data_IF_500073091840
#
_entry.id   IF_500073091840
#
_cell.length_a   1.000
_cell.length_b   1.000
_cell.length_c   1.000
_cell.angle_alpha   90.00
_cell.angle_beta   90.00
_cell.angle_gamma   90.00
#
_symmetry.space_group_name_H-M   'P 1'
#
loop_
_entity.id
_entity.type
_entity.pdbx_description
1 polymer ?
#
# COMPACT_ATOMS: atom_id res chain seq x y z
N UNK A 1 -37.43 6.18 -53.71
CA UNK A 1 -37.62 4.89 -52.66
C UNK A 1 -36.87 4.96 -51.51
N UNK A 2 -36.48 5.69 -50.41
CA UNK A 2 -35.51 5.42 -48.95
C UNK A 2 -36.57 4.55 -48.45
N UNK A 3 -35.60 3.31 -47.83
CA UNK A 3 -36.28 2.60 -46.67
C UNK A 3 -34.64 3.10 -45.71
N UNK A 4 -35.75 3.42 -44.18
CA UNK A 4 -34.82 3.62 -43.28
C UNK A 4 -34.55 2.78 -42.18
N UNK A 5 -33.24 2.70 -41.67
CA UNK A 5 -32.95 2.62 -39.93
C UNK A 5 -33.30 1.39 -39.53
N UNK A 6 -32.29 0.50 -39.17
CA UNK A 6 -32.37 0.13 -37.50
C UNK A 6 -30.96 -0.28 -37.48
N UNK A 7 -29.89 0.65 -37.21
CA UNK A 7 -29.06 0.37 -36.16
C UNK A 7 -29.57 0.18 -34.68
N UNK A 8 -28.88 -0.88 -34.33
CA UNK A 8 -29.26 -1.57 -32.83
C UNK A 8 -28.28 -2.29 -32.50
N UNK A 9 -27.26 -1.66 -31.27
CA UNK A 9 -26.25 -2.80 -30.35
C UNK A 9 -24.71 -3.08 -31.11
N UNK A 10 -24.08 -2.11 -31.62
CA UNK A 10 -23.04 -1.76 -30.39
C UNK A 10 -22.16 -2.66 -30.05
N UNK A 11 -21.94 -3.55 -30.59
CA UNK A 11 -20.91 -4.58 -29.93
C UNK A 11 -19.54 -3.95 -30.24
N UNK A 12 -18.88 -3.18 -29.59
CA UNK A 12 -17.27 -2.98 -29.94
C UNK A 12 -16.77 -4.20 -30.74
N UNK A 13 -16.28 -4.40 -31.71
CA UNK A 13 -14.88 -5.13 -32.45
C UNK A 13 -14.28 -4.89 -31.56
N UNK A 14 -13.54 -5.35 -30.14
CA UNK A 14 -12.06 -5.12 -29.55
C UNK A 14 -11.76 -6.42 -30.92
N UNK A 15 -10.31 -5.67 -31.14
CA UNK A 15 -9.26 -5.92 -31.95
C UNK A 15 -8.56 -7.14 -31.23
N UNK A 16 -9.42 -8.48 -31.48
CA UNK A 16 -8.64 -9.54 -31.41
C UNK A 16 -7.24 -10.08 -32.09
N UNK A 17 -6.39 -9.69 -31.41
CA UNK A 17 -5.48 -10.25 -32.11
C UNK A 17 -5.62 -11.77 -32.02
N UNK A 18 -5.02 -12.19 -33.45
CA UNK A 18 -5.49 -13.55 -33.82
C UNK A 18 -4.86 -14.72 -32.88
N UNK A 19 -4.10 -14.67 -32.29
CA UNK A 19 -3.54 -16.05 -31.44
C UNK A 19 -3.92 -16.19 -30.80
N UNK A 20 -4.42 -17.97 -31.37
CA UNK A 20 -5.61 -18.97 -30.99
C UNK A 20 -4.29 -19.69 -29.13
N UNK A 21 -5.66 -20.60 -28.95
CA UNK A 21 -4.77 -21.70 -28.43
C UNK A 21 -3.31 -22.29 -28.79
N UNK A 22 -3.33 -22.83 -30.37
CA UNK A 22 -2.49 -23.47 -30.96
C UNK A 22 -1.55 -22.31 -31.44
N UNK A 23 -1.98 -21.54 -31.84
CA UNK A 23 -0.91 -20.12 -31.90
C UNK A 23 -0.06 -20.11 -30.67
N UNK A 24 -0.46 -20.25 -29.21
CA UNK A 24 -0.05 -20.08 -28.02
C UNK A 24 1.35 -21.26 -28.10
N UNK A 25 0.71 -22.35 -28.39
CA UNK A 25 1.70 -23.71 -27.98
C UNK A 25 3.00 -23.50 -28.99
N UNK A 26 2.47 -22.87 -30.47
CA UNK A 26 3.62 -22.74 -31.10
C UNK A 26 4.90 -21.60 -30.90
N UNK A 27 4.04 -20.38 -30.16
CA UNK A 27 4.98 -19.56 -29.35
C UNK A 27 5.78 -19.96 -28.40
N UNK A 28 4.82 -20.97 -27.63
CA UNK A 28 5.58 -21.62 -26.72
C UNK A 28 7.12 -22.28 -27.40
N UNK A 29 6.72 -23.06 -28.11
CA UNK A 29 8.29 -23.61 -28.79
C UNK A 29 9.27 -22.50 -29.13
N UNK A 30 9.09 -21.43 -29.41
CA UNK A 30 9.94 -20.06 -29.64
C UNK A 30 10.38 -20.00 -28.01
N UNK A 31 9.58 -19.90 -27.13
CA UNK A 31 10.06 -19.44 -26.02
C UNK A 31 11.27 -20.27 -25.53
N UNK A 32 11.30 -21.38 -26.00
CA UNK A 32 11.60 -22.51 -25.56
C UNK A 32 13.35 -22.38 -26.19
N UNK A 33 13.63 -21.62 -26.90
CA UNK A 33 14.93 -21.03 -27.80
C UNK A 33 15.56 -20.46 -26.84
N UNK A 34 14.70 -20.07 -25.95
CA UNK A 34 15.45 -19.16 -24.42
C UNK A 34 15.77 -17.63 -26.02
N UNK A 35 14.52 -17.34 -26.45
CA UNK A 35 15.03 -15.73 -26.97
C UNK A 35 15.07 -14.71 -25.77
N UNK A 36 15.64 -13.61 -26.29
CA UNK A 36 16.33 -12.06 -25.62
C UNK A 36 15.32 -11.73 -25.58
N UNK A 37 13.96 -11.73 -25.51
CA UNK A 37 12.97 -11.63 -24.93
C UNK A 37 12.60 -11.34 -23.48
N UNK A 38 12.33 -10.05 -23.26
CA UNK A 38 11.98 -9.66 -21.91
C UNK A 38 10.90 -9.79 -21.63
N UNK A 39 10.01 -9.07 -22.55
CA UNK A 39 8.31 -8.47 -22.30
C UNK A 39 7.80 -9.29 -23.07
N UNK A 40 6.75 -9.44 -23.10
CA UNK A 40 5.94 -10.09 -23.96
C UNK A 40 4.57 -10.16 -23.83
N UNK A 41 3.98 -9.29 -24.57
CA UNK A 41 2.24 -9.04 -24.63
C UNK A 41 1.87 -9.91 -25.85
N UNK A 42 0.77 -10.03 -25.15
CA UNK A 42 -0.34 -11.42 -25.61
C UNK A 42 -1.80 -10.49 -25.33
N UNK A 43 -2.08 -9.51 -24.73
CA UNK A 43 -3.43 -8.85 -24.25
C UNK A 43 -4.45 -8.71 -25.54
N UNK A 44 -5.57 -9.57 -25.16
CA UNK A 44 -6.63 -9.25 -26.21
C UNK A 44 -6.86 -10.03 -27.13
N UNK A 45 -6.28 -11.75 -26.73
CA UNK A 45 -5.85 -12.66 -27.75
C UNK A 45 -6.75 -14.02 -27.14
N UNK A 46 -7.05 -15.47 -27.80
CA UNK A 46 -7.58 -16.61 -27.19
C UNK A 46 -6.59 -17.69 -27.00
N UNK A 47 -6.19 -17.11 -25.84
CA UNK A 47 -4.88 -18.38 -25.53
C UNK A 47 -5.49 -19.93 -25.16
N UNK A 48 -6.72 -19.61 -24.27
CA UNK A 48 -7.51 -20.48 -23.15
C UNK A 48 -6.35 -21.41 -22.34
N UNK A 49 -6.26 -21.72 -21.47
CA UNK A 49 -6.21 -22.68 -20.51
C UNK A 49 -5.20 -23.14 -21.11
N UNK A 50 -5.24 -24.44 -22.21
CA UNK A 50 -4.21 -25.10 -22.91
C UNK A 50 -2.74 -24.28 -23.44
N UNK A 51 -3.14 -23.10 -23.73
CA UNK A 51 -1.88 -22.51 -24.38
C UNK A 51 -1.64 -21.40 -23.56
N UNK A 52 -2.10 -21.29 -22.44
CA UNK A 52 -1.72 -20.79 -20.86
C UNK A 52 -0.60 -21.96 -20.63
N UNK A 53 -1.11 -22.88 -20.42
CA UNK A 53 -0.57 -24.14 -20.17
C UNK A 53 1.33 -24.41 -20.87
N UNK A 54 0.99 -24.27 -21.84
CA UNK A 54 2.05 -24.73 -23.27
C UNK A 54 3.26 -23.34 -22.60
N UNK A 55 3.13 -22.05 -22.63
CA UNK A 55 3.03 -20.74 -22.47
C UNK A 55 4.29 -21.37 -20.94
N UNK A 56 3.17 -21.49 -20.10
CA UNK A 56 4.05 -22.10 -18.73
C UNK A 56 5.13 -23.13 -18.42
N UNK A 57 4.59 -24.08 -19.59
CA UNK A 57 5.73 -25.09 -19.40
C UNK A 57 6.78 -24.25 -20.21
N UNK A 58 6.67 -23.06 -21.10
CA UNK A 58 7.81 -22.90 -21.86
C UNK A 58 8.89 -22.17 -20.73
N UNK A 59 8.03 -21.08 -20.00
CA UNK A 59 8.69 -20.46 -18.91
C UNK A 59 9.48 -21.26 -17.68
N UNK A 60 8.19 -22.11 -17.61
CA UNK A 60 9.27 -23.08 -15.93
C UNK A 60 10.38 -23.42 -16.22
N UNK A 61 10.78 -24.11 -17.85
CA UNK A 61 11.89 -24.89 -18.08
C UNK A 61 12.55 -24.39 -18.86
N UNK A 62 12.47 -23.76 -19.67
CA UNK A 62 13.64 -23.42 -20.57
C UNK A 62 13.69 -21.91 -20.76
N UNK A 63 12.94 -20.85 -20.73
CA UNK A 63 13.31 -19.41 -21.56
C UNK A 63 13.60 -18.42 -19.84
N UNK A 64 14.80 -17.90 -19.42
CA UNK A 64 15.51 -17.69 -18.41
C UNK A 64 15.28 -16.11 -18.61
N UNK A 65 15.15 -15.41 -20.41
CA UNK A 65 14.95 -13.93 -20.33
C UNK A 65 13.64 -13.10 -20.15
N UNK A 66 12.63 -14.13 -20.23
CA UNK A 66 11.33 -13.55 -20.29
C UNK A 66 11.43 -13.03 -19.29
N UNK A 67 10.92 -11.74 -18.62
CA UNK A 67 10.49 -11.02 -17.26
C UNK A 67 8.84 -11.16 -16.89
N UNK A 68 8.61 -10.36 -17.86
CA UNK A 68 7.62 -10.39 -17.93
C UNK A 68 6.36 -10.55 -19.09
N UNK A 69 5.13 -11.43 -18.74
CA UNK A 69 3.91 -11.80 -19.28
C UNK A 69 2.68 -10.99 -19.61
N UNK A 70 2.34 -10.82 -20.28
CA UNK A 70 0.60 -10.18 -20.35
C UNK A 70 -0.11 -10.94 -21.22
N UNK A 71 -1.21 -10.99 -20.56
CA UNK A 71 -1.80 -12.22 -21.03
C UNK A 71 -3.46 -11.76 -20.42
N UNK A 72 -3.79 -10.47 -20.70
CA UNK A 72 -4.84 -10.15 -20.41
C UNK A 72 -6.06 -10.17 -21.46
N UNK A 73 -7.03 -10.47 -20.77
CA UNK A 73 -8.57 -11.00 -21.57
C UNK A 73 -8.22 -11.79 -22.73
N UNK A 74 -7.86 -13.13 -22.35
CA UNK A 74 -7.79 -14.16 -23.29
C UNK A 74 -8.16 -15.42 -23.27
N UNK A 75 -9.51 -15.38 -22.35
CA UNK A 75 -10.07 -16.56 -22.01
C UNK A 75 -9.69 -17.73 -21.29
N UNK A 76 -8.37 -17.45 -20.49
CA UNK A 76 -7.55 -18.45 -19.57
C UNK A 76 -8.45 -18.79 -18.28
N UNK A 77 -8.93 -20.02 -18.13
CA UNK A 77 -9.69 -19.82 -17.29
C UNK A 77 -8.63 -20.61 -15.51
N UNK A 78 -9.11 -21.20 -15.01
CA UNK A 78 -8.59 -21.37 -13.34
C UNK A 78 -7.06 -22.66 -13.69
N UNK A 79 -7.39 -23.47 -14.62
CA UNK A 79 -6.07 -24.22 -14.77
C UNK A 79 -4.97 -23.63 -15.47
N UNK A 80 -5.06 -22.68 -16.66
CA UNK A 80 -3.98 -21.95 -16.96
C UNK A 80 -3.07 -20.83 -16.22
N UNK A 81 -4.53 -20.39 -15.41
CA UNK A 81 -3.85 -19.52 -14.69
C UNK A 81 -2.50 -20.59 -13.55
N UNK A 82 -3.35 -21.48 -13.06
CA UNK A 82 -2.22 -22.35 -12.09
C UNK A 82 -0.72 -22.71 -12.34
N UNK A 83 -1.06 -22.91 -13.99
CA UNK A 83 -0.04 -23.16 -14.19
C UNK A 83 1.13 -22.33 -14.91
N UNK A 84 0.76 -20.94 -14.70
CA UNK A 84 1.72 -19.48 -15.02
C UNK A 84 2.51 -19.42 -13.49
N UNK A 85 1.43 -19.19 -12.25
CA UNK A 85 1.27 -19.57 -11.38
C UNK A 85 2.68 -20.24 -10.93
N UNK A 86 2.96 -21.38 -11.03
CA UNK A 86 3.32 -22.24 -10.78
C UNK A 86 4.81 -22.27 -11.31
N UNK A 87 4.82 -21.92 -12.84
CA UNK A 87 6.00 -21.56 -13.80
C UNK A 87 6.32 -20.15 -13.35
N UNK A 88 6.51 -19.33 -12.94
CA UNK A 88 6.50 -18.36 -11.66
C UNK A 88 7.14 -18.85 -10.39
N UNK A 89 6.89 -19.65 -9.64
CA UNK A 89 7.83 -20.22 -8.71
C UNK A 89 8.84 -21.01 -8.92
N UNK A 90 8.74 -21.11 -10.46
CA UNK A 90 9.99 -22.41 -10.66
C UNK A 90 11.02 -21.65 -11.85
N UNK A 91 10.44 -20.25 -11.87
CA UNK A 91 11.48 -19.49 -13.15
C UNK A 91 11.96 -18.34 -11.95
N UNK A 92 13.01 -18.31 -11.95
CA UNK A 92 13.37 -17.25 -10.75
C UNK A 92 13.70 -16.01 -11.69
N UNK A 93 13.63 -16.13 -12.98
CA UNK A 93 14.20 -14.60 -13.74
C UNK A 93 12.73 -14.28 -14.35
N UNK A 94 11.49 -14.70 -14.16
CA UNK A 94 9.83 -14.41 -14.56
C UNK A 94 9.55 -13.82 -13.59
N UNK A 95 9.67 -12.12 -13.20
CA UNK A 95 9.35 -11.57 -12.95
C UNK A 95 7.71 -11.27 -12.37
N UNK A 96 6.95 -10.43 -13.34
CA UNK A 96 5.73 -10.32 -13.16
C UNK A 96 4.44 -10.78 -14.53
N UNK A 97 3.32 -11.41 -14.16
CA UNK A 97 2.28 -11.89 -15.01
C UNK A 97 1.04 -10.88 -14.66
N UNK A 98 0.43 -10.15 -15.78
CA UNK A 98 -0.88 -9.94 -15.80
C UNK A 98 -2.08 -10.39 -16.62
N UNK A 99 -2.76 -10.83 -15.49
CA UNK A 99 -3.94 -11.84 -16.26
C UNK A 99 -5.82 -11.17 -16.32
N UNK A 100 -6.02 -10.25 -16.42
CA UNK A 100 -7.01 -9.26 -16.06
C UNK A 100 -7.70 -9.44 -17.02
N UNK A 101 -9.11 -9.71 -16.62
CA UNK A 101 -10.02 -10.01 -17.59
C UNK A 101 -10.27 -11.80 -18.86
N UNK A 102 -9.53 -12.35 -17.96
CA UNK A 102 -10.03 -14.05 -17.91
C UNK A 102 -10.59 -14.31 -17.21
N UNK A 103 -10.70 -15.89 -17.80
CA UNK A 103 -12.18 -16.26 -17.55
C UNK A 103 -12.01 -16.79 -16.36
N UNK A 104 -12.15 -16.22 -15.06
CA UNK A 104 -12.11 -16.52 -13.68
C UNK A 104 -13.72 -16.65 -13.08
N UNK A 105 -13.58 -18.22 -13.67
CA UNK A 105 -14.99 -18.64 -12.92
C UNK A 105 -15.41 -18.53 -11.44
N UNK A 106 -15.99 -17.75 -11.40
CA UNK A 106 -16.54 -17.62 -9.21
C UNK A 106 -15.51 -17.23 -8.65
N UNK A 107 -15.73 -16.25 -7.80
CA UNK A 107 -15.22 -14.93 -7.75
C UNK A 107 -13.89 -14.71 -8.19
N UNK A 108 -12.93 -13.91 -9.01
CA UNK A 108 -11.78 -13.60 -9.67
C UNK A 108 -10.75 -14.12 -8.34
N UNK A 109 -10.96 -13.94 -7.33
CA UNK A 109 -10.27 -14.36 -5.91
C UNK A 109 -9.31 -15.59 -6.47
N UNK A 110 -9.37 -17.28 -7.13
CA UNK A 110 -8.90 -18.18 -7.18
C UNK A 110 -7.13 -17.65 -7.92
N UNK A 111 -7.79 -17.26 -9.18
CA UNK A 111 -6.05 -17.08 -9.63
C UNK A 111 -5.49 -16.02 -9.21
N UNK A 112 -5.98 -14.80 -8.84
CA UNK A 112 -5.34 -13.86 -8.00
C UNK A 112 -5.13 -14.90 -6.30
N UNK A 113 -5.18 -14.95 -5.59
CA UNK A 113 -4.41 -15.95 -4.26
C UNK A 113 -3.64 -16.79 -4.86
N UNK A 114 -3.52 -17.42 -5.81
CA UNK A 114 -2.61 -18.38 -6.44
C UNK A 114 -1.14 -17.31 -6.99
N UNK A 115 -1.55 -15.96 -7.62
CA UNK A 115 -0.67 -15.18 -7.84
C UNK A 115 -0.21 -14.72 -6.28
N UNK A 116 -0.95 -14.34 -5.59
CA UNK A 116 -0.28 -13.32 -4.45
C UNK A 116 0.79 -14.45 -3.52
N UNK A 117 0.13 -15.52 -3.43
CA UNK A 117 0.79 -16.52 -2.61
C UNK A 117 2.01 -17.17 -3.38
N UNK A 118 2.02 -17.33 -4.16
CA UNK A 118 3.09 -17.31 -5.42
C UNK A 118 4.55 -16.18 -5.27
N UNK A 119 3.90 -14.53 -5.29
CA UNK A 119 4.78 -13.29 -5.06
C UNK A 119 5.47 -13.75 -3.36
N UNK A 120 4.22 -13.38 -2.41
CA UNK A 120 4.37 -13.97 -1.38
C UNK A 120 5.78 -15.13 -0.76
N UNK A 121 5.40 -16.42 -1.35
CA UNK A 121 6.29 -17.12 -1.10
C UNK A 121 7.70 -17.14 -1.81
N UNK A 122 8.10 -16.66 -2.63
CA UNK A 122 8.68 -15.79 -3.38
C UNK A 122 9.54 -14.61 -2.96
N UNK A 123 9.38 -14.14 -2.00
CA UNK A 123 9.75 -12.43 -1.73
C UNK A 123 9.48 -11.63 -2.20
N UNK A 124 8.99 -11.27 -3.07
CA UNK A 124 8.43 -10.40 -3.99
C UNK A 124 7.17 -9.27 -3.92
N UNK A 125 7.64 -8.45 -2.38
CA UNK A 125 6.80 -7.69 -1.84
C UNK A 125 6.43 -6.70 -2.99
N UNK A 126 7.10 -6.41 -3.71
CA UNK A 126 6.44 -5.14 -4.65
C UNK A 126 5.69 -5.45 -5.82
N UNK A 127 6.02 -6.56 -6.37
CA UNK A 127 5.33 -7.04 -7.53
C UNK A 127 3.74 -7.67 -6.59
N UNK A 128 3.62 -8.35 -5.42
CA UNK A 128 2.72 -8.26 -4.42
C UNK A 128 1.86 -7.76 -4.91
N UNK A 129 2.13 -6.34 -3.90
CA UNK A 129 1.36 -5.22 -3.83
C UNK A 129 0.95 -4.49 -5.06
N UNK A 130 1.45 -4.46 -6.47
CA UNK A 130 1.29 -4.63 -7.79
C UNK A 130 0.49 -5.21 -8.04
N UNK A 131 0.54 -6.62 -7.34
CA UNK A 131 -1.11 -7.39 -8.62
C UNK A 131 -2.34 -6.95 -7.28
N UNK A 132 -2.24 -6.62 -6.22
CA UNK A 132 -3.19 -6.54 -4.83
C UNK A 132 -3.58 -5.18 -5.23
N UNK A 133 -3.20 -4.36 -5.80
CA UNK A 133 -3.33 -2.87 -6.34
C UNK A 133 -4.32 -3.35 -7.20
N UNK A 134 -4.07 -3.77 -8.32
CA UNK A 134 -5.44 -3.96 -9.22
C UNK A 134 -6.06 -4.59 -9.11
N UNK A 135 -6.30 -6.03 -8.00
CA UNK A 135 -7.32 -6.54 -7.72
C UNK A 135 -8.24 -5.47 -6.90
N UNK A 136 -7.72 -4.35 -6.26
CA UNK A 136 -8.67 -3.62 -5.34
C UNK A 136 -9.13 -2.27 -6.07
N UNK A 137 -8.54 -2.43 -7.88
CA UNK A 137 -8.87 -1.82 -8.60
C UNK A 137 -10.45 -2.25 -9.32
N UNK A 138 -10.47 -3.68 -9.79
CA UNK A 138 -11.32 -3.95 -10.58
C UNK A 138 -12.33 -4.70 -9.64
N UNK A 139 -12.00 -5.17 -8.37
CA UNK A 139 -13.07 -6.05 -7.82
C UNK A 139 -14.48 -4.89 -6.99
N UNK A 140 -15.05 -5.91 -7.73
CA UNK A 140 -16.73 -4.54 -7.46
C UNK A 140 -17.45 -5.01 -6.46
N UNK A 141 -17.46 -6.61 -5.00
CA UNK A 141 -17.71 -6.95 -3.81
C UNK A 141 -16.65 -5.76 -3.11
N UNK A 142 -17.49 -5.29 -1.96
CA UNK A 142 -16.62 -4.74 -0.50
C UNK A 142 -16.18 -5.85 0.26
N UNK A 143 -16.53 -7.06 0.41
CA UNK A 143 -15.64 -7.76 1.19
C UNK A 143 -14.78 -8.53 1.02
N UNK A 144 -14.33 -8.59 -0.45
CA UNK A 144 -13.23 -9.35 -1.23
C UNK A 144 -12.01 -7.71 -1.14
N UNK A 145 -12.37 -6.25 -1.87
CA UNK A 145 -11.51 -5.74 -1.38
C UNK A 145 -11.13 -5.14 -0.01
N UNK A 146 -12.06 -5.47 0.51
CA UNK A 146 -11.46 -5.38 2.32
C UNK A 146 -10.65 -6.14 2.45
N UNK A 147 -10.79 -7.75 2.30
CA UNK A 147 -9.91 -8.59 2.06
C UNK A 147 -7.96 -8.23 1.24
N UNK A 148 -8.31 -7.64 0.39
CA UNK A 148 -7.34 -7.46 -0.39
C UNK A 148 -6.32 -6.03 0.01
N UNK A 149 -6.91 -5.08 0.59
CA UNK A 149 -6.95 -4.16 1.21
C UNK A 149 -5.82 -4.11 2.34
N UNK A 150 -6.17 -5.55 3.18
CA UNK A 150 -5.87 -5.82 4.83
C UNK A 150 -4.54 -6.11 4.13
N UNK A 151 -4.32 -6.85 3.20
CA UNK A 151 -3.01 -8.08 2.26
C UNK A 151 -2.03 -7.42 2.21
N UNK A 152 -2.47 -6.07 1.40
CA UNK A 152 -1.85 -4.94 0.56
C UNK A 152 -1.21 -3.87 1.71
N UNK A 153 -2.03 -3.85 2.76
CA UNK A 153 -1.00 -3.23 3.56
C UNK A 153 -0.18 -4.19 4.40
N UNK A 154 -0.47 -4.96 4.69
CA UNK A 154 0.73 -5.96 5.57
C UNK A 154 1.91 -5.78 4.71
N UNK A 155 1.40 -6.13 3.17
CA UNK A 155 2.89 -5.98 2.64
C UNK A 155 3.81 -4.35 2.27
N UNK A 156 2.43 -3.47 2.16
CA UNK A 156 3.34 -2.11 2.38
C UNK A 156 3.61 -1.81 3.20
N UNK A 157 3.56 -2.53 4.52
CA UNK A 157 4.31 -1.99 5.16
C UNK A 157 5.97 -2.93 5.60
N UNK A 158 6.01 -3.79 4.84
CA UNK A 158 7.50 -4.42 4.41
C UNK A 158 8.07 -3.77 3.99
N UNK A 159 7.50 -2.81 2.68
CA UNK A 159 8.29 -2.05 1.87
C UNK A 159 9.37 -1.24 2.35
N UNK A 160 10.32 -0.82 1.97
CA UNK A 160 11.64 -0.28 2.53
C UNK A 160 10.57 1.40 2.71
N UNK A 161 10.30 2.25 3.81
CA UNK A 161 9.82 2.90 4.37
C UNK A 161 9.50 4.05 3.19
N UNK A 162 8.69 4.74 3.36
CA UNK A 162 7.75 5.44 2.97
C UNK A 162 6.88 5.62 1.90
N UNK A 163 6.27 4.87 1.42
CA UNK A 163 5.69 4.37 0.30
C UNK A 163 4.27 3.32 0.27
N UNK A 164 3.39 3.83 0.33
CA UNK A 164 1.70 2.77 0.34
C UNK A 164 2.07 1.83 -0.27
N UNK A 165 2.25 3.00 -1.71
CA UNK A 165 2.15 1.72 -3.06
C UNK A 165 1.00 1.91 -3.80
N UNK A 166 -0.06 2.05 -3.00
CA UNK A 166 -1.28 2.00 -2.88
C UNK A 166 -2.41 2.82 -4.12
N UNK A 167 -2.10 2.73 -4.94
CA UNK A 167 -2.41 3.62 -6.56
C UNK A 167 -4.29 3.33 -6.51
N UNK A 168 -5.10 2.53 -5.77
CA UNK A 168 -6.77 2.01 -5.75
C UNK A 168 -6.87 3.40 -4.95
N UNK A 169 -8.16 3.21 -5.84
CA UNK A 169 -9.25 4.49 -5.45
C UNK A 169 -10.40 3.36 -4.45
N UNK A 170 -9.85 3.57 -2.72
CA UNK A 170 -10.29 2.97 -2.04
C UNK A 170 -11.57 3.71 -1.52
N UNK A 171 -12.62 3.18 -0.88
CA UNK A 171 -13.99 3.85 -0.74
C UNK A 171 -13.87 3.67 0.09
N UNK A 172 -14.87 5.51 0.47
CA UNK A 172 -14.59 5.94 2.32
C UNK A 172 -14.79 4.86 3.26
N UNK A 173 -16.01 4.38 3.41
CA UNK A 173 -16.37 3.30 3.97
C UNK A 173 -15.02 2.41 4.23
N UNK A 174 -14.17 1.93 3.22
CA UNK A 174 -13.43 0.87 4.06
C UNK A 174 -12.01 1.30 4.34
N UNK A 175 -11.88 2.52 3.93
CA UNK A 175 -11.08 3.69 4.30
C UNK A 175 -11.10 4.03 5.99
N UNK A 176 -12.25 4.26 6.53
CA UNK A 176 -12.88 4.17 8.10
C UNK A 176 -12.54 3.37 8.43
N UNK A 177 -13.01 1.97 7.84
CA UNK A 177 -12.89 0.78 8.88
C UNK A 177 -11.68 1.04 9.21
N UNK A 178 -11.03 0.82 8.16
CA UNK A 178 -9.58 0.54 8.28
C UNK A 178 -9.18 1.55 9.65
N UNK A 179 -9.11 2.63 9.00
CA UNK A 179 -8.43 3.77 10.12
C UNK A 179 -9.09 3.10 11.73
N UNK A 180 -10.42 2.72 11.74
CA UNK A 180 -10.82 2.24 13.05
C UNK A 180 -10.49 1.40 13.69
N UNK A 181 -9.96 0.58 12.89
CA UNK A 181 -9.05 -0.42 13.56
C UNK A 181 -8.05 -0.14 14.09
N UNK A 182 -7.09 0.10 13.22
CA UNK A 182 -5.83 1.10 13.68
C UNK A 182 -5.69 1.70 14.26
N UNK A 183 -6.57 2.89 14.85
CA UNK A 183 -6.65 3.51 16.34
C UNK A 183 -7.08 2.53 17.31
N UNK A 184 -7.62 1.40 17.25
CA UNK A 184 -8.60 0.49 18.00
C UNK A 184 -7.10 -0.35 18.37
N UNK A 185 -6.55 -0.59 17.40
CA UNK A 185 -4.88 -1.88 17.81
C UNK A 185 -3.61 -0.78 18.50
N UNK A 186 -4.22 0.56 18.48
CA UNK A 186 -2.98 1.21 18.67
C UNK A 186 -1.49 1.09 17.33
N UNK A 187 -2.02 0.98 16.04
CA UNK A 187 -0.72 0.89 15.15
C UNK A 187 -0.54 2.10 14.92
N UNK A 188 0.59 2.62 15.50
CA UNK A 188 1.24 3.63 14.96
C UNK A 188 1.66 3.88 13.70
N UNK A 189 2.26 2.37 13.51
CA UNK A 189 2.99 2.24 12.21
C UNK A 189 1.79 2.47 11.68
N UNK A 190 0.41 1.88 11.11
CA UNK A 190 -0.39 2.04 9.88
C UNK A 190 -1.15 3.14 9.93
N UNK A 191 -0.99 3.67 10.90
CA UNK A 191 -1.67 5.11 11.23
C UNK A 191 -0.76 6.46 10.26
N UNK A 192 0.41 5.97 10.24
CA UNK A 192 1.64 7.22 9.64
C UNK A 192 1.69 6.79 8.57
N UNK A 193 1.38 5.55 7.52
CA UNK A 193 1.31 4.74 6.74
C UNK A 193 0.39 5.45 6.01
N UNK A 194 -0.75 5.16 6.82
CA UNK A 194 -2.20 5.75 6.36
C UNK A 194 -1.93 7.52 5.80
N UNK A 195 -1.55 8.14 6.52
CA UNK A 195 -1.43 9.25 7.04
C UNK A 195 -0.12 10.23 5.90
N UNK A 196 0.53 9.97 5.99
CA UNK A 196 2.55 10.11 5.45
C UNK A 196 2.84 8.80 4.12
N UNK A 197 2.27 7.46 4.23
CA UNK A 197 2.89 6.86 3.42
C UNK A 197 2.68 6.83 2.00
N UNK A 198 2.50 8.25 1.15
CA UNK A 198 2.36 8.61 -0.10
C UNK A 198 1.44 7.55 -0.94
N UNK A 199 1.35 7.52 -1.86
CA UNK A 199 0.68 6.44 -2.92
C UNK A 199 -0.58 6.47 -3.26
N UNK A 200 -1.32 6.77 -2.36
CA UNK A 200 -2.80 7.18 -2.78
C UNK A 200 -3.39 7.66 -3.82
N UNK A 201 -4.65 7.71 -3.73
CA UNK A 201 -5.19 8.47 -5.10
C UNK A 201 -5.04 9.80 -5.36
N UNK A 202 -4.55 10.61 -4.30
CA UNK A 202 -4.47 12.04 -5.03
C UNK A 202 -2.71 12.32 -5.34
N UNK A 203 -1.97 10.98 -4.91
CA UNK A 203 -0.49 10.39 -5.14
C UNK A 203 0.44 11.49 -4.82
N UNK A 204 0.44 11.57 -3.73
CA UNK A 204 1.54 12.75 -2.81
C UNK A 204 3.10 11.96 -2.67
N UNK A 205 3.99 12.92 -3.05
CA UNK A 205 5.30 12.47 -2.65
C UNK A 205 5.38 11.94 -1.71
N UNK A 206 6.79 10.57 -1.90
CA UNK A 206 7.32 9.78 -0.45
C UNK A 206 7.20 10.14 0.83
N UNK A 207 6.75 9.79 1.58
CA UNK A 207 6.79 10.89 3.16
C UNK A 207 5.90 11.70 3.27
N UNK A 208 4.98 12.40 2.33
CA UNK A 208 3.87 13.49 2.39
C UNK A 208 2.66 12.47 2.13
N UNK A 209 1.39 12.94 2.90
CA UNK A 209 0.22 12.54 2.71
C UNK A 209 -0.12 11.13 2.26
N UNK A 210 -1.30 10.51 2.33
CA UNK A 210 -1.76 9.39 2.43
C UNK A 210 -3.15 8.85 1.60
N UNK A 211 -3.33 7.40 1.77
CA UNK A 211 -4.65 7.45 1.46
C UNK A 211 -5.76 7.81 1.97
N UNK A 212 -5.42 8.10 3.78
CA UNK A 212 -6.40 9.11 4.09
C UNK A 212 -6.43 10.32 4.84
N UNK A 213 -5.33 11.11 4.21
CA UNK A 213 -4.71 12.27 4.63
C UNK A 213 -5.85 13.46 3.53
N UNK A 214 -6.93 14.20 4.11
CA UNK A 214 -8.25 14.74 3.34
C UNK A 214 -9.35 13.88 3.36
N UNK A 215 -9.38 12.68 3.37
CA UNK A 215 -10.36 11.83 3.78
C UNK A 215 -11.00 11.17 4.72
N UNK A 216 -10.27 11.27 5.86
CA UNK A 216 -10.30 11.04 7.32
C UNK A 216 -10.22 11.51 7.83
N UNK A 217 -10.80 12.15 8.85
CA UNK A 217 -10.62 12.88 10.13
C UNK A 217 -10.05 12.34 11.36
N UNK A 218 -8.72 12.78 11.90
CA UNK A 218 -7.75 12.59 12.64
C UNK A 218 -8.23 12.44 14.24
N UNK A 219 -9.34 13.19 14.05
CA UNK A 219 -10.16 13.84 15.71
C UNK A 219 -10.30 12.30 16.78
N UNK A 220 -10.40 11.24 16.20
CA UNK A 220 -10.42 10.47 17.42
C UNK A 220 -9.12 9.51 17.40
N UNK A 221 -8.01 9.95 17.16
CA UNK A 221 -6.39 9.62 17.11
C UNK A 221 -6.28 10.20 18.62
N UNK A 222 -6.14 9.29 19.47
CA UNK A 222 -5.36 9.81 20.73
C UNK A 222 -3.83 10.12 20.32
N UNK A 223 -3.82 11.96 20.34
CA UNK A 223 -2.05 12.01 19.81
C UNK A 223 -1.41 11.75 21.15
N UNK A 224 -1.62 11.99 22.12
CA UNK A 224 -0.83 11.24 23.44
C UNK A 224 -0.52 10.11 23.63
N UNK A 225 -0.97 8.83 23.09
CA UNK A 225 -0.87 7.85 22.95
C UNK A 225 0.49 7.49 21.71
N UNK A 226 0.27 8.15 20.75
CA UNK A 226 1.62 8.23 19.50
C UNK A 226 2.78 8.89 19.88
N UNK A 227 2.70 9.89 21.05
CA UNK A 227 3.61 11.25 21.26
C UNK A 227 3.77 9.83 22.50
N UNK A 228 3.54 8.78 22.73
CA UNK A 228 4.56 7.59 23.91
C UNK A 228 4.72 6.56 23.34
N UNK A 229 4.10 6.28 21.67
CA UNK A 229 5.02 5.10 21.45
C UNK A 229 6.35 5.02 21.16
N UNK A 230 6.66 4.19 20.73
CA UNK A 230 8.14 4.35 19.96
C UNK A 230 8.41 3.93 18.63
N UNK A 231 8.22 4.70 17.47
CA UNK A 231 8.07 4.38 15.94
C UNK A 231 9.16 5.59 15.65
N UNK A 232 9.71 5.47 14.55
CA UNK A 232 9.80 6.24 13.82
C UNK A 232 9.58 7.84 13.11
N UNK A 233 10.27 8.86 12.57
CA UNK A 233 9.11 9.87 12.31
C UNK A 233 7.82 10.57 13.00
N UNK A 234 7.54 10.62 14.02
CA UNK A 234 6.91 10.86 14.94
C UNK A 234 6.20 12.62 14.72
N UNK A 235 7.16 13.19 14.53
CA UNK A 235 6.97 14.44 14.38
C UNK A 235 6.19 14.73 13.21
N UNK A 236 6.86 14.56 12.39
CA UNK A 236 5.64 14.20 10.77
C UNK A 236 4.51 13.84 10.81
N UNK A 237 4.42 12.65 11.53
CA UNK A 237 3.31 11.99 12.02
C UNK A 237 2.27 12.85 12.82
N UNK A 238 2.87 13.98 13.78
CA UNK A 238 1.59 14.36 14.79
C UNK A 238 1.88 15.54 14.06
N UNK A 239 2.35 16.08 13.23
CA UNK A 239 1.96 17.40 12.11
C UNK A 239 0.26 17.15 11.34
N UNK A 240 1.09 16.43 10.59
CA UNK A 240 0.28 15.84 9.65
C UNK A 240 -1.47 15.70 10.46
N UNK A 241 -1.47 14.89 11.47
CA UNK A 241 -2.54 14.48 12.35
C UNK A 241 -3.06 15.62 12.92
N UNK A 242 -2.36 16.53 13.72
CA UNK A 242 -2.91 17.65 14.13
C UNK A 242 -3.77 18.69 12.32
N UNK A 243 -2.95 18.77 11.50
CA UNK A 243 -3.72 19.18 10.27
C UNK A 243 -5.24 18.50 9.94
N UNK A 244 -5.01 17.35 10.21
CA UNK A 244 -6.35 16.49 9.79
C UNK A 244 -7.10 16.74 11.11
N UNK A 245 -7.16 17.66 11.95
CA UNK A 245 -8.15 17.79 12.81
C UNK A 245 -7.71 16.68 14.13
N UNK A 246 -6.79 16.06 14.44
CA UNK A 246 -6.70 15.47 15.86
C UNK A 246 -6.46 16.89 16.87
N UNK A 247 -7.03 16.40 18.08
CA UNK A 247 -7.18 17.24 19.06
C UNK A 247 -5.93 17.50 19.58
N UNK A 248 -4.93 18.79 19.64
CA UNK A 248 -4.40 19.74 20.25
C UNK A 248 -4.11 18.86 21.96
N UNK A 249 -5.26 19.08 22.34
CA UNK A 249 -5.34 19.15 23.92
C UNK A 249 -5.57 17.68 24.21
N UNK A 250 -5.43 16.65 23.45
CA UNK A 250 -5.76 15.08 23.70
C UNK A 250 -7.37 14.84 23.72
N UNK A 251 -7.52 13.68 23.79
CA UNK A 251 -8.76 12.64 23.60
C UNK A 251 -9.33 12.59 24.79
N UNK A 252 -8.04 12.22 25.93
CA UNK A 252 -7.82 11.73 27.30
C UNK A 252 -8.14 12.45 28.16
N UNK A 253 -9.06 12.59 29.44
CA UNK A 253 -9.05 13.70 30.47
C UNK A 253 -7.39 13.18 31.20
N UNK A 254 -7.08 12.46 30.94
CA UNK A 254 -6.16 12.21 32.10
C UNK A 254 -4.48 12.23 31.88
N UNK A 255 -4.07 12.41 30.34
CA UNK A 255 -3.07 13.10 30.08
C UNK A 255 -2.88 14.16 28.97
N UNK A 256 -2.44 15.08 29.15
CA UNK A 256 -2.65 16.14 27.92
C UNK A 256 -1.17 16.02 26.83
N UNK A 257 -1.22 16.04 25.59
CA UNK A 257 0.13 15.55 25.11
C UNK A 257 1.08 16.45 25.39
N UNK A 258 0.99 17.69 25.94
CA UNK A 258 2.14 18.67 26.15
C UNK A 258 2.73 18.06 27.21
N UNK A 259 2.08 17.33 27.96
CA UNK A 259 2.63 16.78 29.25
C UNK A 259 3.58 15.51 29.00
N UNK A 260 3.09 14.40 28.00
CA UNK A 260 3.67 13.53 27.37
C UNK A 260 4.82 14.04 26.46
N UNK A 261 4.84 14.55 25.77
CA UNK A 261 6.50 15.55 25.35
C UNK A 261 7.23 15.67 26.13
N UNK A 262 7.07 16.76 27.09
CA UNK A 262 7.65 17.44 27.91
C UNK A 262 8.19 15.75 28.72
N UNK A 263 8.01 15.19 29.72
CA UNK A 263 7.66 14.03 30.51
C UNK A 263 8.84 13.01 29.43
N UNK A 264 9.01 13.13 28.25
CA UNK A 264 10.03 12.11 27.40
C UNK A 264 10.89 13.13 26.64
N UNK A 265 11.42 14.27 27.49
CA UNK A 265 11.97 15.54 26.80
C UNK A 265 11.94 15.59 25.16
N UNK A 266 11.08 15.29 24.37
CA UNK A 266 10.58 15.41 23.12
C UNK A 266 10.20 16.70 22.51
N UNK A 267 11.72 17.90 22.63
CA UNK A 267 11.16 19.69 22.33
C UNK A 267 10.43 19.61 21.01
N UNK A 268 11.33 19.03 19.91
CA UNK A 268 10.57 19.34 18.60
C UNK A 268 8.91 18.83 18.49
N UNK A 269 8.81 17.84 19.47
CA UNK A 269 6.94 17.90 19.31
C UNK A 269 6.25 18.60 20.09
N UNK A 270 6.86 19.11 21.45
CA UNK A 270 6.32 19.98 22.15
C UNK A 270 5.90 21.32 21.48
N UNK A 271 6.87 21.97 20.72
CA UNK A 271 7.26 22.97 19.78
C UNK A 271 5.87 22.56 18.82
N UNK A 272 5.72 21.17 17.97
CA UNK A 272 5.00 21.61 17.20
C UNK A 272 3.46 21.46 17.37
N UNK A 273 3.22 20.74 18.95
CA UNK A 273 1.97 21.34 19.40
C UNK A 273 1.40 22.82 19.65
N UNK A 274 2.85 23.34 20.12
CA UNK A 274 2.36 24.46 21.06
C UNK A 274 2.12 25.50 19.52
N UNK A 275 3.06 25.49 18.60
CA UNK A 275 2.86 25.96 16.94
C UNK A 275 0.71 25.65 16.56
N UNK A 276 0.23 24.38 17.26
CA UNK A 276 -1.04 24.24 17.12
C UNK A 276 -1.91 24.31 18.25
N UNK A 277 -1.79 25.68 18.81
CA UNK A 277 -2.59 26.12 19.83
C UNK A 277 -2.63 24.72 21.18
N UNK A 278 -1.76 24.34 21.19
CA UNK A 278 -1.63 23.67 22.29
C UNK A 278 -2.16 24.71 23.86
N UNK A 279 -2.46 24.16 24.79
CA UNK A 279 -2.90 24.97 25.85
C UNK A 279 -1.91 25.22 26.77
N UNK A 280 -0.82 26.10 26.89
CA UNK A 280 0.39 26.00 27.93
C UNK A 280 0.18 26.33 29.71
N UNK A 281 -1.34 26.42 29.70
CA UNK A 281 -1.84 27.18 30.97
C UNK A 281 -2.60 25.72 31.91
N UNK A 282 -2.75 24.56 31.13
CA UNK A 282 -3.33 22.95 31.90
C UNK A 282 -2.42 23.09 33.01
N UNK A 283 -2.56 22.88 33.96
CA UNK A 283 -1.88 22.80 35.63
C UNK A 283 -1.34 21.77 35.68
N UNK A 284 -0.47 21.33 36.02
CA UNK A 284 -0.02 19.79 36.36
C UNK A 284 -0.50 19.89 38.14
N UNK A 285 -0.59 18.38 38.43
CA UNK A 285 -0.11 17.90 39.79
C UNK A 285 0.56 18.70 41.15
N UNK A 286 1.18 19.33 40.47
CA UNK A 286 2.07 21.09 41.01
C UNK A 286 1.55 21.86 41.58
N UNK A 287 0.38 22.25 40.82
CA UNK A 287 -0.45 23.59 40.18
C UNK A 287 0.61 24.81 39.38
N UNK A 288 1.40 24.02 38.81
CA UNK A 288 2.70 25.02 37.68
C UNK A 288 1.77 24.83 36.76
N UNK A 289 1.93 25.86 35.52
CA UNK A 289 1.59 25.78 33.83
C UNK A 289 2.74 25.27 33.58
N UNK A 290 2.02 24.20 32.40
CA UNK A 290 2.43 23.06 31.89
C UNK A 290 4.05 23.51 31.11
N UNK A 291 3.90 24.68 30.38
CA UNK A 291 4.57 25.36 30.03
C UNK A 291 6.05 25.34 30.65
N UNK A 292 6.76 25.23 31.67
CA UNK A 292 7.19 25.87 32.60
C UNK A 292 7.99 24.18 33.15
N UNK A 293 7.13 22.99 33.23
CA UNK A 293 7.80 21.73 33.35
C UNK A 293 8.67 21.20 31.98
N UNK A 294 7.81 21.78 30.90
CA UNK A 294 8.20 21.73 29.55
C UNK A 294 9.58 22.19 29.43
N UNK A 295 9.46 23.54 29.68
CA UNK A 295 10.75 24.62 29.63
C UNK A 295 11.77 23.92 30.22
N UNK A 296 11.71 23.38 31.36
CA UNK A 296 12.75 22.88 32.73
C UNK A 296 12.83 21.85 31.96
N UNK A 297 12.59 20.78 31.49
CA UNK A 297 12.79 19.32 30.90
C UNK A 297 13.88 19.65 29.68
N UNK A 298 13.32 20.33 29.02
CA UNK A 298 14.33 20.92 28.05
C UNK A 298 15.24 21.46 28.29
N UNK A 299 15.82 22.31 28.97
CA UNK A 299 17.05 22.88 29.35
C UNK A 299 17.64 22.25 30.65
N UNK A 300 16.66 21.28 31.23
CA UNK A 300 17.98 20.35 32.31
C UNK A 300 18.62 19.09 31.00
N UNK A 301 17.96 18.75 29.89
CA UNK A 301 18.36 18.17 28.75
C UNK A 301 19.46 18.84 28.19
N UNK A 302 19.84 19.78 27.44
CA UNK A 302 20.57 20.87 27.21
C UNK A 302 21.67 21.36 28.31
N UNK A 303 21.65 20.53 29.22
CA UNK A 303 22.93 21.10 30.61
C UNK A 303 23.57 19.92 30.18
N UNK A 304 23.47 18.80 29.25
CA UNK A 304 23.58 17.57 28.71
C UNK A 304 24.90 18.34 28.41
N UNK A 305 24.65 19.25 26.92
CA UNK A 305 25.97 20.11 26.42
C UNK A 305 26.69 21.19 27.03
N UNK A 306 25.88 21.69 28.01
CA UNK A 306 27.30 22.37 29.06
C UNK A 306 28.22 21.45 29.67
N UNK A 307 27.87 20.65 29.96
CA UNK A 307 28.68 19.33 30.77
C UNK A 307 29.64 18.87 30.09
N UNK A 308 29.91 18.81 28.61
CA UNK A 308 30.31 18.04 27.57
C UNK A 308 31.77 19.07 27.19
N UNK A 309 31.28 20.36 27.00
CA UNK A 309 31.91 21.51 26.63
C UNK A 309 33.04 21.87 27.14
N UNK A 310 33.20 22.35 28.62
CA UNK A 310 34.13 22.46 29.93
C UNK A 310 34.67 21.66 30.46
N UNK A 311 36.25 21.47 30.77
CA UNK A 311 36.89 20.79 31.88
C UNK A 311 37.56 19.30 30.53
N UNK A 312 37.80 19.68 29.03
CA UNK A 312 39.02 19.27 28.59
C UNK A 312 39.86 20.16 27.63
N UNK A 313 40.30 20.43 28.93
CA UNK A 313 42.27 20.80 28.36
C UNK A 313 42.72 22.11 28.69
N UNK A 314 43.62 22.18 29.79
CA UNK A 314 44.41 23.22 30.46
C UNK A 314 44.58 22.97 31.55
#
# INVERSE_FOLDING_TARGET
>A
MQDHSKTENGRKDCQINNITRDGSKQLAILLKKNTPLEVLNLAYNRIEDDGAVALAEALASYNTNLTTLVVCSNNIASQGLCAIAKAMKLNISFRGVYIWGNNLEEPAYRGHTLLVSCYKDLQRDSEMLSALNECLIRERNWEEQWKFLKEAIEVAVKLPEETTGLTAQISSNLLKRLHKEAVNSKDWKLIRLLYLGGGGPEKYLQGKGGIATGRVSASKIAIEDVISAKFKGKQETLSVLLEEGASVNGLNSNINPLVAAGGKGQVEIAKTLLKHNANPCVKTHGNQPLVHEVVKTAIDQDRTWFHNSAWHHG
#
